data_IF_531348231620
#
_entry.id   IF_531348231620
#
_cell.length_a   1.000
_cell.length_b   1.000
_cell.length_c   1.000
_cell.angle_alpha   90.00
_cell.angle_beta   90.00
_cell.angle_gamma   90.00
#
_symmetry.space_group_name_H-M   'P 1'
#
loop_
_entity.id
_entity.type
_entity.pdbx_description
1 polymer ?
#
# COMPACT_ATOMS: atom_id res chain seq x y z
N UNK A 1 -45.05 -30.06 44.96
CA UNK A 1 -44.10 -29.08 46.09
C UNK A 1 -43.72 -28.34 44.85
N UNK A 2 -44.63 -27.12 44.60
CA UNK A 2 -44.38 -25.60 44.31
C UNK A 2 -43.80 -24.91 45.33
N UNK A 3 -43.19 -23.28 45.37
CA UNK A 3 -43.34 -22.97 43.91
C UNK A 3 -42.45 -21.61 43.57
N UNK A 4 -42.35 -20.77 42.68
CA UNK A 4 -41.87 -19.09 42.56
C UNK A 4 -40.56 -18.93 42.31
N UNK A 5 -40.30 -18.46 41.26
CA UNK A 5 -40.70 -16.27 40.75
C UNK A 5 -38.92 -15.91 40.88
N UNK A 6 -38.66 -15.09 40.13
CA UNK A 6 -39.29 -14.02 39.41
C UNK A 6 -38.52 -13.11 38.11
N UNK A 7 -39.23 -12.73 37.51
CA UNK A 7 -38.35 -12.20 36.10
C UNK A 7 -38.11 -10.73 36.63
N UNK A 8 -36.96 -10.02 35.60
CA UNK A 8 -36.68 -8.54 36.32
C UNK A 8 -35.39 -8.80 34.09
N UNK A 9 -35.04 -8.60 33.42
CA UNK A 9 -35.09 -6.92 32.71
C UNK A 9 -33.51 -6.40 32.17
N UNK A 10 -33.47 -5.97 31.32
CA UNK A 10 -32.23 -5.45 30.69
C UNK A 10 -30.89 -5.30 30.58
N UNK A 11 -29.78 -5.43 30.01
CA UNK A 11 -29.24 -4.51 29.17
C UNK A 11 -28.04 -5.32 28.57
N UNK A 12 -27.83 -4.60 27.05
CA UNK A 12 -26.73 -5.84 26.30
C UNK A 12 -25.65 -4.61 27.08
N UNK A 13 -24.39 -5.45 26.74
CA UNK A 13 -23.44 -4.80 26.10
C UNK A 13 -22.07 -5.99 25.71
N UNK A 14 -21.48 -5.62 24.51
CA UNK A 14 -21.01 -5.86 23.58
C UNK A 14 -19.43 -5.86 24.17
N UNK A 15 -18.74 -7.31 24.57
CA UNK A 15 -17.10 -7.10 24.39
C UNK A 15 -16.43 -7.14 23.55
N UNK A 16 -15.69 -5.97 23.55
CA UNK A 16 -14.59 -5.55 22.39
C UNK A 16 -13.26 -6.04 23.14
N UNK A 17 -12.53 -6.69 22.26
CA UNK A 17 -11.07 -7.43 23.03
C UNK A 17 -10.60 -6.18 22.21
N UNK A 18 -9.84 -5.01 22.83
CA UNK A 18 -8.71 -4.38 22.47
C UNK A 18 -7.20 -5.02 22.76
N UNK A 19 -6.87 -4.81 21.58
CA UNK A 19 -5.24 -5.01 21.05
C UNK A 19 -4.37 -3.85 21.82
N UNK A 20 -3.80 -3.83 22.86
CA UNK A 20 -2.66 -2.90 23.34
C UNK A 20 -1.27 -3.39 22.92
N UNK A 21 -1.03 -2.56 21.95
CA UNK A 21 0.43 -2.34 22.01
C UNK A 21 0.95 -0.60 21.60
N UNK A 22 1.73 -0.59 22.53
CA UNK A 22 2.77 0.78 22.51
C UNK A 22 2.44 1.72 23.75
N UNK A 23 3.43 1.85 24.95
CA UNK A 23 3.31 2.73 25.81
C UNK A 23 4.57 4.19 25.60
N UNK A 24 3.83 5.39 26.29
CA UNK A 24 4.10 6.71 26.01
C UNK A 24 5.51 6.60 26.16
N UNK A 25 6.24 7.33 25.49
CA UNK A 25 7.30 7.95 25.36
C UNK A 25 7.36 8.95 24.44
N UNK A 26 7.06 10.40 24.74
CA UNK A 26 7.23 12.01 24.27
C UNK A 26 7.40 12.86 25.43
N UNK A 27 7.92 13.41 25.31
CA UNK A 27 8.77 14.67 26.55
C UNK A 27 7.91 15.68 26.31
N UNK A 28 7.59 16.22 28.09
CA UNK A 28 6.18 17.46 28.27
C UNK A 28 7.14 18.25 27.52
N UNK A 29 7.19 19.04 26.08
CA UNK A 29 7.45 20.43 26.49
C UNK A 29 7.14 20.72 24.87
N UNK A 30 5.65 21.17 24.28
CA UNK A 30 4.93 21.38 23.40
C UNK A 30 4.26 22.07 23.52
N UNK A 31 3.98 23.55 24.13
CA UNK A 31 2.92 24.51 24.49
C UNK A 31 3.39 24.84 22.58
N UNK A 32 2.07 25.22 22.76
CA UNK A 32 1.96 25.40 21.14
C UNK A 32 2.36 25.37 19.85
N UNK A 33 1.88 23.97 19.54
CA UNK A 33 1.69 23.67 18.08
C UNK A 33 0.63 22.39 17.43
N UNK A 34 0.08 22.62 16.30
CA UNK A 34 -0.88 21.53 15.89
C UNK A 34 0.09 20.03 16.24
N UNK A 35 -0.71 19.43 17.44
CA UNK A 35 -0.03 18.59 17.67
C UNK A 35 -0.26 16.68 16.41
N UNK A 36 0.18 16.61 16.32
CA UNK A 36 0.82 15.61 14.91
C UNK A 36 -0.46 14.12 16.05
N UNK A 37 -1.94 14.13 16.09
CA UNK A 37 -2.76 13.69 16.53
C UNK A 37 -3.01 12.22 15.70
N UNK A 38 -2.91 10.89 16.43
CA UNK A 38 -3.39 9.38 15.18
C UNK A 38 -4.62 10.16 15.93
N UNK A 39 -5.34 10.25 14.61
CA UNK A 39 -6.60 10.25 14.83
C UNK A 39 -7.75 9.15 14.36
N UNK A 40 -7.79 8.52 15.54
CA UNK A 40 -8.71 7.53 15.56
C UNK A 40 -10.13 7.81 15.00
N UNK A 41 -10.45 8.82 15.07
CA UNK A 41 -11.83 9.80 14.54
C UNK A 41 -12.33 10.21 13.15
N UNK A 42 -11.29 9.90 12.42
CA UNK A 42 -11.17 10.35 11.04
C UNK A 42 -12.65 9.97 10.54
N UNK A 43 -13.59 11.33 9.81
CA UNK A 43 -14.58 11.76 9.62
C UNK A 43 -15.06 12.33 8.23
N UNK A 44 -14.54 12.01 6.98
CA UNK A 44 -14.75 10.51 6.91
C UNK A 44 -13.45 9.76 7.08
N UNK A 45 -13.18 8.48 6.95
CA UNK A 45 -12.48 7.77 7.18
C UNK A 45 -12.19 7.09 5.36
N UNK A 46 -10.83 6.55 5.12
CA UNK A 46 -10.61 6.30 3.87
C UNK A 46 -11.74 5.71 3.77
N UNK A 47 -11.57 4.69 4.44
CA UNK A 47 -12.91 3.03 3.80
C UNK A 47 -14.33 3.85 3.51
N UNK A 48 -14.78 4.90 4.41
CA UNK A 48 -15.94 5.41 4.00
C UNK A 48 -15.72 6.83 2.69
N UNK A 49 -15.18 7.15 2.13
CA UNK A 49 -14.86 7.79 1.43
C UNK A 49 -14.38 7.06 0.44
N UNK A 50 -13.63 6.21 0.06
CA UNK A 50 -13.76 4.90 -0.96
C UNK A 50 -14.76 4.59 -1.04
N UNK A 51 -15.75 4.15 -0.20
CA UNK A 51 -17.42 3.42 -0.67
C UNK A 51 -18.69 4.72 -1.18
N UNK A 52 -18.07 5.87 -0.50
CA UNK A 52 -18.70 7.01 -1.47
C UNK A 52 -18.30 7.59 -2.82
N UNK A 53 -17.06 7.14 -3.43
CA UNK A 53 -15.82 7.65 -4.66
C UNK A 53 -16.13 6.77 -5.66
N UNK A 54 -15.46 5.52 -4.87
CA UNK A 54 -15.51 4.73 -5.65
C UNK A 54 -16.20 3.99 -6.93
N UNK A 55 -17.15 3.48 -6.18
CA UNK A 55 -18.42 3.10 -6.70
C UNK A 55 -19.36 3.49 -7.94
N UNK A 56 -18.85 5.24 -7.92
CA UNK A 56 -20.09 6.32 -8.86
C UNK A 56 -18.65 6.09 -10.15
N UNK A 57 -17.22 6.16 -10.00
CA UNK A 57 -16.43 6.16 -10.91
C UNK A 57 -16.07 4.84 -11.76
N UNK A 58 -16.07 4.17 -10.80
CA UNK A 58 -15.44 2.58 -11.34
C UNK A 58 -16.19 1.44 -10.37
N UNK A 59 -17.40 1.89 -11.06
CA UNK A 59 -18.69 0.35 -9.89
C UNK A 59 -18.15 -1.04 -10.33
N UNK A 60 -17.69 -1.16 -11.61
CA UNK A 60 -17.05 -2.61 -12.22
C UNK A 60 -16.09 -2.98 -11.16
N UNK A 61 -15.36 -2.39 -10.47
CA UNK A 61 -13.92 -2.55 -9.64
C UNK A 61 -14.97 -3.55 -8.76
N UNK A 62 -16.27 -3.28 -8.23
CA UNK A 62 -16.14 -4.65 -7.24
C UNK A 62 -16.96 -5.57 -7.62
N UNK A 63 -16.76 -5.91 -8.99
CA UNK A 63 -16.90 -7.37 -9.86
C UNK A 63 -16.05 -7.54 -9.43
N UNK A 64 -14.62 -7.14 -9.41
CA UNK A 64 -13.44 -8.43 -9.45
C UNK A 64 -13.55 -9.65 -8.66
N UNK A 65 -12.74 -10.60 -9.36
CA UNK A 65 -13.02 -12.04 -9.20
C UNK A 65 -11.31 -12.55 -8.93
N UNK A 66 -11.41 -13.36 -7.88
CA UNK A 66 -9.91 -13.93 -7.80
C UNK A 66 -9.14 -15.08 -8.91
N UNK A 67 -8.28 -15.57 -8.92
CA UNK A 67 -8.15 -16.74 -9.58
C UNK A 67 -8.67 -17.80 -10.25
N UNK A 68 -9.51 -18.29 -8.88
CA UNK A 68 -10.52 -19.04 -9.12
C UNK A 68 -11.87 -18.98 -9.72
N UNK A 69 -11.41 -17.51 -9.81
CA UNK A 69 -12.98 -16.97 -10.52
C UNK A 69 -13.99 -16.65 -9.84
N UNK A 70 -13.61 -16.59 -8.52
CA UNK A 70 -14.70 -16.74 -7.31
C UNK A 70 -14.75 -14.83 -7.03
N UNK A 71 -15.52 -14.15 -6.33
CA UNK A 71 -16.04 -12.87 -5.69
C UNK A 71 -14.79 -12.65 -5.33
N UNK A 72 -14.06 -11.51 -5.41
CA UNK A 72 -12.56 -10.89 -4.69
C UNK A 72 -13.47 -10.05 -3.75
N UNK A 73 -14.52 -9.78 -3.53
CA UNK A 73 -15.21 -9.07 -2.91
C UNK A 73 -16.55 -9.56 -2.38
N UNK A 74 -16.45 -10.49 -1.45
CA UNK A 74 -17.49 -11.58 -0.98
C UNK A 74 -18.53 -10.71 -0.51
N UNK A 75 -18.42 -10.14 0.76
CA UNK A 75 -19.64 -9.32 1.09
C UNK A 75 -20.28 -8.54 0.06
N UNK A 76 -19.62 -7.91 -1.05
CA UNK A 76 -20.81 -7.21 -2.17
C UNK A 76 -21.58 -8.05 -3.20
N UNK A 77 -20.71 -9.65 -3.15
CA UNK A 77 -21.64 -10.24 -3.66
C UNK A 77 -23.12 -11.08 -2.95
N UNK A 78 -22.95 -10.73 -1.55
CA UNK A 78 -23.44 -11.57 -0.57
C UNK A 78 -24.90 -10.69 -0.74
N UNK A 79 -24.58 -9.35 -0.96
CA UNK A 79 -25.58 -8.25 -0.87
C UNK A 79 -26.32 -8.12 -1.84
N UNK A 80 -26.09 -8.45 -3.18
CA UNK A 80 -26.81 -8.54 -4.38
C UNK A 80 -27.27 -9.50 -4.91
N UNK A 81 -28.22 -8.93 -5.85
CA UNK A 81 -28.97 -10.23 -6.49
C UNK A 81 -28.33 -10.43 -8.30
N UNK A 82 -27.09 -9.96 -7.94
CA UNK A 82 -27.02 -11.44 -9.31
C UNK A 82 -25.51 -11.29 -8.89
N UNK A 83 -24.62 -12.73 -9.91
CA UNK A 83 -23.54 -13.31 -9.38
C UNK A 83 -22.66 -12.48 -9.70
N UNK A 84 -21.15 -12.17 -9.17
CA UNK A 84 -19.85 -11.77 -9.47
C UNK A 84 -19.16 -13.09 -9.86
N UNK A 85 -18.78 -13.38 -11.10
CA UNK A 85 -17.82 -14.57 -11.38
C UNK A 85 -18.82 -15.41 -11.15
N UNK A 86 -18.22 -16.34 -10.38
CA UNK A 86 -18.53 -17.76 -10.29
C UNK A 86 -19.40 -17.93 -8.92
N UNK A 87 -18.97 -16.86 -7.95
CA UNK A 87 -20.21 -16.45 -6.71
C UNK A 87 -20.92 -16.44 -7.08
N UNK A 88 -22.30 -16.67 -6.46
CA UNK A 88 -23.87 -16.62 -6.86
C UNK A 88 -24.04 -15.48 -5.66
N UNK A 89 -25.08 -14.67 -6.57
CA UNK A 89 -25.91 -13.22 -5.72
C UNK A 89 -26.83 -14.24 -4.47
N UNK A 90 -26.27 -13.59 -3.05
CA UNK A 90 -26.45 -14.31 -2.03
C UNK A 90 -27.73 -12.93 -1.16
N UNK A 91 -28.07 -12.15 -1.94
CA UNK A 91 -29.07 -10.89 -1.75
C UNK A 91 -29.74 -10.05 -2.31
N UNK A 92 -30.76 -9.47 -1.82
CA UNK A 92 -31.97 -8.80 -2.67
C UNK A 92 -30.99 -7.04 -3.29
N UNK A 93 -30.52 -6.60 -3.13
CA UNK A 93 -29.58 -5.61 -3.59
C UNK A 93 -29.80 -6.03 -4.95
N UNK A 94 -30.10 -4.57 -5.82
CA UNK A 94 -29.86 -4.49 -7.25
C UNK A 94 -28.14 -3.79 -6.99
N UNK A 95 -26.99 -4.52 -7.45
CA UNK A 95 -25.68 -3.71 -7.48
C UNK A 95 -25.68 -2.48 -7.62
N UNK A 96 -26.43 -1.70 -7.84
CA UNK A 96 -26.42 -0.07 -7.85
C UNK A 96 -27.20 0.49 -6.77
N UNK A 97 -28.24 -0.09 -6.35
CA UNK A 97 -29.02 0.07 -4.81
C UNK A 97 -27.69 -0.26 -3.89
N UNK A 98 -26.80 -1.22 -3.93
CA UNK A 98 -25.62 -1.33 -2.90
C UNK A 98 -24.83 -0.28 -2.66
N UNK A 99 -24.43 -0.06 -3.90
CA UNK A 99 -23.32 0.61 -3.98
C UNK A 99 -23.84 2.32 -3.80
N UNK A 100 -24.91 3.12 -3.63
CA UNK A 100 -25.30 3.62 -3.59
C UNK A 100 -26.05 3.62 -2.14
N UNK A 101 -26.32 2.35 -1.33
CA UNK A 101 -26.75 2.76 -0.21
C UNK A 101 -25.30 2.88 0.67
N UNK A 102 -24.25 1.97 0.31
CA UNK A 102 -22.70 1.41 0.94
C UNK A 102 -22.39 3.66 0.95
N UNK A 103 -22.70 4.04 -0.21
CA UNK A 103 -21.60 5.35 -0.11
C UNK A 103 -23.02 6.11 0.93
N UNK A 104 -24.21 5.99 1.82
CA UNK A 104 -24.55 6.51 2.20
C UNK A 104 -24.20 5.58 3.82
N UNK A 105 -23.31 5.16 4.16
CA UNK A 105 -23.09 4.43 5.36
C UNK A 105 -24.20 3.62 5.89
N UNK A 106 -25.64 3.05 4.54
CA UNK A 106 -26.67 2.28 5.18
C UNK A 106 -26.26 0.66 4.80
N UNK A 107 -25.24 0.36 3.89
CA UNK A 107 -24.62 -1.05 3.24
C UNK A 107 -23.35 -1.04 4.13
N UNK A 108 -22.91 -2.20 4.64
CA UNK A 108 -21.23 -1.90 4.85
C UNK A 108 -20.26 -2.53 3.76
N UNK A 109 -19.25 -1.14 3.50
CA UNK A 109 -18.51 -1.58 2.53
C UNK A 109 -17.26 -2.74 2.23
N UNK A 110 -17.26 -3.05 1.32
CA UNK A 110 -16.36 -4.19 1.62
C UNK A 110 -14.84 -4.16 2.50
N UNK A 111 -14.37 -4.71 3.74
CA UNK A 111 -13.33 -4.38 4.53
C UNK A 111 -11.62 -4.73 3.50
N UNK A 112 -11.91 -5.66 2.59
CA UNK A 112 -10.59 -6.25 1.78
C UNK A 112 -10.57 -5.27 0.50
N UNK A 113 -11.57 -4.11 0.36
CA UNK A 113 -11.57 -3.04 -0.49
C UNK A 113 -10.67 -1.67 0.33
N UNK A 114 -9.30 -1.55 0.82
CA UNK A 114 -8.82 -0.60 1.27
C UNK A 114 -7.57 0.20 0.38
N UNK A 115 -6.90 0.96 1.06
CA UNK A 115 -5.65 1.78 0.32
C UNK A 115 -4.66 0.55 -0.47
N UNK A 116 -4.45 -0.51 0.62
CA UNK A 116 -3.81 -1.59 0.24
C UNK A 116 -4.09 -2.21 -1.03
N UNK A 117 -5.55 -2.38 -1.39
CA UNK A 117 -6.08 -3.13 -2.26
C UNK A 117 -5.90 -2.14 -3.53
N UNK A 118 -6.24 -1.14 -3.76
CA UNK A 118 -6.52 0.29 -4.60
C UNK A 118 -5.32 0.26 -5.47
N UNK A 119 -4.19 -0.49 -4.54
CA UNK A 119 -2.61 -0.65 -5.12
C UNK A 119 -2.23 -1.29 -6.32
N UNK A 120 -3.21 -2.70 -6.17
CA UNK A 120 -2.70 -3.38 -6.87
C UNK A 120 -3.47 -3.90 -8.13
N UNK A 121 -2.90 -3.43 -9.34
CA UNK A 121 -3.31 -3.25 -10.73
C UNK A 121 -2.93 -4.41 -11.55
N UNK A 122 -3.91 -4.71 -13.03
CA UNK A 122 -3.15 -5.51 -13.89
C UNK A 122 -1.39 -5.28 -14.20
N UNK A 123 -0.95 -5.95 -14.93
CA UNK A 123 0.40 -5.75 -15.61
C UNK A 123 0.30 -4.53 -16.57
N UNK A 124 0.77 -3.70 -16.59
CA UNK A 124 0.96 -2.24 -17.81
C UNK A 124 2.15 -2.44 -18.33
N UNK A 125 1.97 -2.05 -19.60
CA UNK A 125 2.89 -2.53 -21.04
C UNK A 125 3.71 -1.07 -21.28
N UNK A 126 3.22 -0.10 -20.19
CA UNK A 126 3.89 1.27 -20.47
C UNK A 126 5.54 1.78 -20.85
N UNK A 127 6.23 0.32 -19.88
CA UNK A 127 7.37 0.71 -19.89
C UNK A 127 8.35 0.27 -21.35
N UNK A 128 7.51 -0.51 -22.33
CA UNK A 128 7.68 -1.01 -23.99
C UNK A 128 7.70 0.48 -24.76
N UNK A 129 6.54 1.02 -24.31
CA UNK A 129 6.82 2.43 -24.58
C UNK A 129 7.86 3.44 -24.70
N UNK A 130 7.68 3.69 -23.83
CA UNK A 130 9.02 4.95 -22.97
C UNK A 130 9.91 4.25 -23.24
N UNK A 131 10.95 3.13 -23.15
CA UNK A 131 11.64 3.20 -23.31
C UNK A 131 11.94 3.17 -24.87
N UNK A 132 11.14 2.58 -25.77
CA UNK A 132 11.36 2.83 -26.87
C UNK A 132 11.29 4.36 -27.69
N UNK A 133 10.42 4.91 -27.35
CA UNK A 133 10.58 6.30 -27.16
C UNK A 133 12.04 7.06 -27.10
N UNK A 134 12.66 6.39 -25.87
CA UNK A 134 13.77 6.81 -25.18
C UNK A 134 15.00 6.61 -26.78
N UNK A 135 15.06 5.49 -26.93
CA UNK A 135 16.22 4.70 -27.51
C UNK A 135 16.14 5.57 -28.84
N UNK A 136 14.85 5.91 -29.71
CA UNK A 136 14.47 6.78 -30.53
C UNK A 136 14.83 7.99 -30.93
N UNK A 137 14.49 8.46 -29.50
CA UNK A 137 15.32 10.20 -29.00
C UNK A 137 16.86 10.27 -28.74
N UNK A 138 17.52 9.00 -27.93
CA UNK A 138 18.81 9.25 -27.46
C UNK A 138 19.62 9.70 -28.02
N UNK A 139 19.47 9.28 -29.53
CA UNK A 139 20.79 9.82 -31.00
C UNK A 139 22.12 8.65 -31.13
N UNK A 140 21.97 7.66 -30.39
CA UNK A 140 23.21 6.77 -30.00
C UNK A 140 23.39 5.86 -31.14
N UNK A 141 24.39 5.79 -31.72
CA UNK A 141 25.31 5.04 -33.08
C UNK A 141 24.86 3.62 -32.84
N UNK A 142 24.75 3.18 -31.83
CA UNK A 142 25.01 1.65 -31.55
C UNK A 142 23.93 1.22 -31.04
N UNK A 143 22.99 2.07 -30.32
CA UNK A 143 21.81 2.08 -29.28
C UNK A 143 20.64 2.72 -29.73
N UNK A 144 19.74 1.96 -30.44
CA UNK A 144 18.50 2.69 -31.33
C UNK A 144 17.44 2.39 -30.77
N UNK A 145 17.08 0.90 -30.96
CA UNK A 145 16.09 0.53 -30.75
C UNK A 145 16.02 -1.16 -30.07
N UNK A 146 15.21 -1.63 -29.21
CA UNK A 146 15.48 -3.02 -28.69
C UNK A 146 16.27 -4.12 -28.94
N UNK A 147 16.31 -3.84 -30.34
CA UNK A 147 17.30 -5.40 -30.65
C UNK A 147 18.92 -4.89 -30.69
N UNK A 148 19.17 -3.48 -31.47
CA UNK A 148 20.66 -2.96 -30.92
C UNK A 148 20.53 -2.78 -29.45
N UNK A 149 19.69 -2.70 -28.71
CA UNK A 149 20.05 -2.12 -27.33
C UNK A 149 20.32 -3.63 -26.62
N UNK A 150 19.59 -5.00 -27.14
CA UNK A 150 19.51 -6.30 -26.32
C UNK A 150 21.42 -6.65 -27.14
N UNK A 151 21.14 -6.63 -28.04
CA UNK A 151 22.58 -6.66 -28.80
C UNK A 151 24.32 -6.53 -27.64
N UNK A 152 24.17 -5.17 -27.53
CA UNK A 152 25.10 -4.36 -27.12
C UNK A 152 25.16 -4.26 -25.50
N UNK A 153 23.71 -4.45 -24.65
CA UNK A 153 23.75 -4.48 -23.23
C UNK A 153 24.45 -5.71 -22.52
N UNK A 154 25.43 -5.44 -21.64
CA UNK A 154 25.88 -6.41 -20.81
C UNK A 154 24.95 -6.83 -19.70
N UNK A 155 24.34 -7.68 -19.43
CA UNK A 155 23.20 -8.38 -18.90
C UNK A 155 23.71 -9.08 -17.80
N UNK A 156 23.75 -8.68 -16.21
CA UNK A 156 24.46 -9.11 -15.04
C UNK A 156 23.83 -11.11 -14.64
N UNK A 157 22.63 -11.87 -15.35
CA UNK A 157 21.87 -13.12 -15.55
C UNK A 157 21.61 -13.04 -16.64
N UNK A 158 21.52 -14.14 -16.98
CA UNK A 158 20.31 -14.59 -18.56
C UNK A 158 18.83 -14.14 -17.99
N UNK A 159 18.45 -14.75 -16.65
CA UNK A 159 16.73 -13.60 -16.09
C UNK A 159 16.71 -12.54 -16.81
N UNK A 160 17.70 -11.74 -16.85
CA UNK A 160 17.76 -10.30 -17.06
C UNK A 160 17.27 -10.11 -18.47
N UNK A 161 18.46 -10.76 -18.85
CA UNK A 161 18.81 -10.46 -20.94
C UNK A 161 17.00 -11.23 -21.14
N UNK A 162 16.77 -12.80 -21.05
CA UNK A 162 14.85 -13.08 -21.15
C UNK A 162 14.03 -12.04 -20.99
N UNK A 163 14.37 -11.12 -19.27
CA UNK A 163 13.10 -10.41 -19.27
C UNK A 163 13.21 -9.24 -19.92
N UNK A 164 14.48 -8.36 -20.78
CA UNK A 164 14.44 -7.69 -22.06
C UNK A 164 14.17 -8.08 -23.28
N UNK A 165 14.47 -9.64 -23.42
CA UNK A 165 13.58 -9.82 -24.60
C UNK A 165 12.70 -10.48 -24.85
N UNK A 166 11.76 -10.30 -23.69
CA UNK A 166 10.32 -10.43 -23.32
C UNK A 166 9.34 -9.19 -23.61
N UNK A 167 10.05 -7.92 -22.91
CA UNK A 167 10.00 -6.87 -23.59
C UNK A 167 10.13 -5.90 -24.90
N UNK A 168 11.42 -6.75 -25.91
CA UNK A 168 11.59 -6.60 -27.15
C UNK A 168 10.42 -7.20 -27.77
N UNK A 169 9.98 -8.03 -27.66
CA UNK A 169 8.69 -8.46 -27.85
C UNK A 169 7.66 -8.70 -27.85
N UNK A 170 7.45 -7.70 -26.85
CA UNK A 170 5.59 -7.45 -27.04
C UNK A 170 5.52 -6.41 -27.83
N UNK A 171 4.72 -6.91 -28.54
CA UNK A 171 4.39 -5.73 -29.86
C UNK A 171 3.01 -4.89 -29.23
N UNK A 172 2.16 -5.82 -29.08
CA UNK A 172 0.87 -5.51 -28.43
C UNK A 172 1.23 -4.52 -26.97
N UNK A 173 0.43 -3.27 -26.21
CA UNK A 173 0.87 -2.67 -25.54
C UNK A 173 -0.44 -2.17 -24.60
N UNK A 174 -1.62 -2.60 -25.54
CA UNK A 174 -2.68 -2.56 -24.67
C UNK A 174 -3.04 -3.48 -23.59
N UNK A 175 -3.21 -2.62 -22.31
CA UNK A 175 -3.98 -3.82 -21.24
C UNK A 175 -4.68 -3.30 -20.00
N UNK A 176 -5.47 -3.80 -20.11
CA UNK A 176 -6.37 -3.72 -18.39
C UNK A 176 -5.23 -2.61 -17.41
N UNK A 177 -4.28 -2.98 -17.28
CA UNK A 177 -3.82 -2.40 -15.91
C UNK A 177 -3.72 -1.13 -16.27
N UNK A 178 -3.32 -0.32 -17.79
CA UNK A 178 -3.36 0.86 -18.12
C UNK A 178 -4.47 1.70 -17.72
N UNK A 179 -5.78 1.56 -18.52
CA UNK A 179 -6.95 1.82 -18.10
C UNK A 179 -7.47 1.78 -16.59
N UNK A 180 -6.77 0.95 -16.09
CA UNK A 180 -7.38 0.80 -14.52
C UNK A 180 -6.56 1.35 -13.63
N UNK A 181 -5.48 1.58 -14.12
CA UNK A 181 -4.25 2.60 -13.23
C UNK A 181 -4.82 4.04 -13.22
N UNK A 182 -4.91 5.03 -14.42
CA UNK A 182 -5.32 5.97 -14.68
C UNK A 182 -7.05 6.31 -13.84
N UNK A 183 -7.86 5.47 -14.18
CA UNK A 183 -8.79 5.82 -13.24
C UNK A 183 -8.84 5.65 -12.33
N UNK A 184 -7.63 4.39 -11.18
CA UNK A 184 -7.84 4.42 -9.91
C UNK A 184 -7.14 5.47 -9.37
N UNK A 185 -5.86 6.39 -10.35
CA UNK A 185 -5.67 7.14 -9.91
C UNK A 185 -6.52 8.36 -9.25
N UNK A 186 -7.27 8.82 -10.71
CA UNK A 186 -8.54 10.17 -10.49
C UNK A 186 -9.19 10.20 -8.84
N UNK A 187 -9.58 8.51 -8.81
CA UNK A 187 -10.54 8.09 -7.52
C UNK A 187 -9.72 8.20 -6.28
N UNK A 188 -8.13 7.98 -6.11
CA UNK A 188 -7.86 8.29 -5.48
C UNK A 188 -7.32 9.77 -4.77
N UNK A 189 -6.77 10.13 -6.06
CA UNK A 189 -6.62 11.23 -5.59
C UNK A 189 -8.13 12.28 -4.81
N UNK A 190 -9.14 11.90 -5.36
CA UNK A 190 -10.72 12.28 -4.68
C UNK A 190 -10.80 11.80 -3.22
N UNK A 191 -10.28 10.66 -3.03
CA UNK A 191 -10.61 10.01 -1.93
C UNK A 191 -9.61 10.82 -0.76
N UNK A 192 -8.18 11.11 -1.06
CA UNK A 192 -7.20 12.15 -0.68
C UNK A 192 -7.63 12.94 -0.12
N UNK A 193 -8.27 13.74 -0.63
CA UNK A 193 -8.44 15.50 -1.43
C UNK A 193 -9.70 15.47 0.06
N UNK A 194 -10.89 14.27 -0.55
CA UNK A 194 -12.08 14.16 1.03
C UNK A 194 -11.74 13.82 2.17
N UNK A 195 -11.09 13.04 2.40
CA UNK A 195 -10.17 12.53 3.71
C UNK A 195 -9.83 14.06 4.41
N UNK A 196 -8.68 14.66 3.66
CA UNK A 196 -8.15 15.71 4.06
C UNK A 196 -8.85 16.96 4.45
N UNK A 197 -9.77 17.37 3.28
CA UNK A 197 -10.30 18.76 3.53
C UNK A 197 -11.79 18.09 4.57
N UNK A 198 -12.10 17.38 4.68
CA UNK A 198 -13.34 16.92 5.67
C UNK A 198 -12.81 16.58 7.17
N UNK A 199 -12.03 16.42 7.41
CA UNK A 199 -11.00 16.14 8.88
C UNK A 199 -10.13 17.31 8.69
N UNK A 200 -9.68 18.52 7.88
CA UNK A 200 -9.17 19.38 8.51
C UNK A 200 -7.81 19.23 8.43
N UNK A 201 -7.34 18.11 7.47
CA UNK A 201 -5.61 17.70 7.70
C UNK A 201 -4.72 18.66 6.65
N UNK A 202 -3.86 18.87 7.17
CA UNK A 202 -2.43 19.26 6.34
C UNK A 202 -1.94 18.61 5.63
N UNK A 203 -1.48 17.60 6.62
CA UNK A 203 -0.30 16.26 5.77
C UNK A 203 -1.20 15.03 6.52
N UNK A 204 -1.01 13.64 6.16
CA UNK A 204 -1.12 12.67 6.23
C UNK A 204 0.68 12.14 6.31
N UNK A 205 0.68 11.33 7.63
CA UNK A 205 1.34 10.17 7.88
C UNK A 205 2.16 8.67 8.25
N UNK A 206 2.70 8.14 7.95
CA UNK A 206 2.68 6.81 7.99
C UNK A 206 3.77 6.29 7.99
N UNK A 207 4.65 4.94 8.46
CA UNK A 207 5.46 4.35 8.35
C UNK A 207 5.74 3.82 6.44
N UNK A 208 6.83 4.09 6.23
CA UNK A 208 6.85 4.01 5.07
C UNK A 208 7.26 2.31 4.34
N UNK A 209 7.41 1.88 5.32
CA UNK A 209 7.99 0.40 5.22
C UNK A 209 7.07 -0.32 6.35
N UNK A 210 6.33 -1.41 6.39
CA UNK A 210 5.90 -2.20 7.44
C UNK A 210 6.60 -3.53 7.63
N UNK A 211 7.77 -3.94 7.29
CA UNK A 211 8.56 -5.15 7.14
C UNK A 211 10.06 -4.88 6.75
N UNK A 212 10.85 -5.88 7.35
CA UNK A 212 11.99 -5.83 7.50
C UNK A 212 12.68 -5.74 5.57
N UNK A 213 13.58 -4.61 5.16
CA UNK A 213 14.13 -4.86 4.25
C UNK A 213 14.94 -5.87 3.70
N UNK A 214 14.77 -6.78 2.99
CA UNK A 214 15.27 -8.01 2.54
C UNK A 214 16.75 -8.14 2.40
N UNK A 215 17.06 -9.22 2.44
CA UNK A 215 18.93 -9.48 1.93
C UNK A 215 18.82 -9.83 0.82
N UNK A 216 20.08 -9.06 0.30
CA UNK A 216 20.13 -9.56 -1.42
C UNK A 216 20.49 -10.69 -1.24
N UNK A 217 19.66 -11.11 -1.91
CA UNK A 217 19.22 -12.84 -2.61
C UNK A 217 19.11 -13.38 -1.68
N UNK A 218 18.23 -13.21 -0.52
CA UNK A 218 17.26 -13.81 0.19
C UNK A 218 15.55 -13.89 -0.25
N UNK A 219 14.95 -14.16 0.86
CA UNK A 219 13.57 -14.11 0.47
C UNK A 219 13.29 -12.79 1.35
N UNK A 220 12.04 -12.58 0.30
CA UNK A 220 11.20 -11.59 0.82
C UNK A 220 9.80 -11.58 2.03
N UNK A 221 9.03 -9.98 2.16
CA UNK A 221 7.70 -10.98 3.21
C UNK A 221 6.69 -11.48 2.22
N UNK A 222 6.09 -12.14 2.06
CA UNK A 222 4.96 -12.50 1.35
C UNK A 222 4.26 -11.25 1.40
N UNK A 223 3.34 -11.20 -0.07
CA UNK A 223 2.59 -10.43 0.08
C UNK A 223 1.18 -10.62 0.51
N UNK A 224 0.03 -10.48 1.50
CA UNK A 224 -0.40 -11.02 2.28
C UNK A 224 -1.64 -9.97 2.55
N UNK A 225 -2.82 -9.93 2.54
CA UNK A 225 -4.25 -9.27 2.63
C UNK A 225 -3.58 -7.89 1.71
N UNK A 226 -3.17 -7.37 0.84
CA UNK A 226 -2.57 -6.42 -0.63
C UNK A 226 -1.32 -6.27 0.44
N UNK A 227 -0.72 -6.19 1.21
CA UNK A 227 0.38 -5.76 2.21
C UNK A 227 1.52 -6.05 1.04
N UNK A 228 2.36 -5.03 0.26
CA UNK A 228 3.44 -5.44 -0.44
C UNK A 228 4.70 -6.35 0.30
N UNK A 229 5.35 -6.64 -0.76
CA UNK A 229 6.47 -6.96 -0.04
C UNK A 229 7.77 -5.90 -0.39
N UNK A 230 7.54 -4.48 -0.24
CA UNK A 230 8.15 -3.47 -0.51
C UNK A 230 7.64 -2.36 -0.10
N UNK A 231 8.07 -1.12 -0.26
CA UNK A 231 7.62 0.16 -0.13
C UNK A 231 5.95 -0.06 -0.80
N UNK A 232 4.84 0.95 0.42
CA UNK A 232 3.36 1.06 -0.35
C UNK A 232 4.02 2.02 -1.66
N UNK A 233 3.00 1.42 -2.81
CA UNK A 233 3.18 2.64 -3.74
C UNK A 233 2.12 3.22 -4.13
N UNK A 234 1.33 3.56 -3.07
CA UNK A 234 -0.24 4.14 -2.83
C UNK A 234 -0.03 5.74 -3.67
N UNK A 235 1.10 6.37 -2.92
CA UNK A 235 1.64 8.05 -3.50
C UNK A 235 2.11 8.31 -4.52
N UNK A 236 2.97 7.33 -5.48
CA UNK A 236 3.14 7.09 -6.78
C UNK A 236 1.95 7.07 -7.46
N UNK A 237 1.20 5.88 -7.09
CA UNK A 237 0.00 5.24 -8.17
C UNK A 237 -1.14 6.98 -7.70
N UNK A 238 -1.11 7.49 -7.05
CA UNK A 238 -2.33 8.54 -6.69
C UNK A 238 -1.62 9.71 -7.41
N UNK A 239 -0.18 9.79 -7.54
CA UNK A 239 -0.04 11.13 -8.35
C UNK A 239 0.41 12.08 -6.98
N UNK A 240 0.47 12.08 -6.36
CA UNK A 240 0.28 12.87 -4.89
C UNK A 240 1.81 13.45 -4.14
N UNK A 241 2.00 13.98 -4.08
CA UNK A 241 3.70 14.49 -3.49
C UNK A 241 3.57 13.63 -2.24
N UNK A 242 5.39 13.49 -1.77
CA UNK A 242 5.64 12.76 -0.69
C UNK A 242 6.94 13.02 -0.65
N UNK A 243 7.55 13.05 0.66
CA UNK A 243 8.88 13.11 1.65
C UNK A 243 8.93 12.26 2.21
N UNK A 244 10.28 11.51 2.34
CA UNK A 244 10.53 10.61 3.50
C UNK A 244 11.52 10.96 4.38
N UNK A 245 11.37 10.88 5.34
CA UNK A 245 12.37 11.32 6.49
C UNK A 245 12.65 10.40 7.77
N UNK A 246 14.08 10.24 7.97
CA UNK A 246 14.55 9.21 9.18
C UNK A 246 13.91 9.52 10.57
N UNK A 247 13.51 8.39 10.62
CA UNK A 247 12.07 8.19 12.00
C UNK A 247 12.74 7.08 13.26
N UNK A 248 14.37 6.80 13.40
CA UNK A 248 15.23 5.99 14.05
C UNK A 248 15.50 4.66 13.27
N UNK A 249 15.87 3.79 14.22
CA UNK A 249 16.15 2.50 14.25
C UNK A 249 14.97 1.30 14.80
N UNK A 250 15.13 0.35 13.84
CA UNK A 250 14.66 -0.98 15.05
C UNK A 250 15.64 -1.87 14.95
N UNK A 251 15.42 -2.57 16.25
CA UNK A 251 16.61 -3.20 16.50
C UNK A 251 16.26 -4.94 16.35
N UNK A 252 15.05 -5.15 16.07
CA UNK A 252 14.05 -6.64 16.51
C UNK A 252 13.69 -6.76 14.85
N UNK A 253 14.09 -7.08 14.16
CA UNK A 253 13.55 -8.27 13.12
C UNK A 253 13.41 -9.64 12.87
N UNK A 254 11.91 -9.95 12.13
CA UNK A 254 11.84 -11.22 11.82
C UNK A 254 11.94 -12.08 10.67
N UNK A 255 13.24 -12.50 10.19
CA UNK A 255 13.61 -12.48 8.99
C UNK A 255 13.07 -13.36 8.43
N UNK A 256 12.18 -13.26 7.18
CA UNK A 256 11.58 -14.35 6.12
C UNK A 256 12.38 -15.41 5.87
N UNK A 257 12.05 -16.57 5.92
CA UNK A 257 12.77 -17.81 4.85
C UNK A 257 12.24 -18.35 3.89
N UNK A 258 12.91 -19.00 3.17
CA UNK A 258 12.60 -20.17 1.94
C UNK A 258 11.95 -20.57 2.60
N UNK A 259 10.76 -21.31 1.97
CA UNK A 259 10.24 -22.77 2.39
C UNK A 259 9.49 -23.44 0.55
N UNK A 260 10.66 -24.71 0.98
CA UNK A 260 10.05 -25.45 -0.12
C UNK A 260 8.82 -25.78 -0.18
N UNK A 261 8.44 -25.76 -1.71
CA UNK A 261 6.78 -25.57 -2.04
C UNK A 261 6.37 -27.25 -1.48
N UNK A 262 5.13 -27.24 -1.52
CA UNK A 262 4.46 -29.32 -0.94
C UNK A 262 5.25 -30.12 -2.18
N UNK A 263 5.20 -29.40 -3.13
CA UNK A 263 5.21 -30.52 -4.56
C UNK A 263 7.09 -30.65 -4.75
N UNK A 264 7.88 -30.28 -4.13
CA UNK A 264 9.11 -30.26 -3.75
C UNK A 264 9.70 -29.09 -5.02
N UNK A 265 8.82 -28.66 -5.72
CA UNK A 265 9.69 -28.23 -7.44
C UNK A 265 9.85 -26.40 -7.22
N UNK A 266 9.43 -26.07 -6.01
CA UNK A 266 9.52 -24.68 -5.98
C UNK A 266 9.64 -24.27 -4.57
N UNK A 267 10.69 -23.19 -4.32
CA UNK A 267 10.88 -22.27 -2.88
C UNK A 267 9.92 -20.99 -2.74
N UNK A 268 9.24 -21.15 -1.85
CA UNK A 268 8.42 -19.72 -1.51
C UNK A 268 8.50 -18.80 -0.67
N UNK A 269 8.87 -17.93 -0.70
CA UNK A 269 9.08 -16.86 0.74
C UNK A 269 7.94 -17.19 1.61
N UNK A 270 8.36 -17.30 3.22
CA UNK A 270 7.58 -17.21 4.60
C UNK A 270 8.13 -16.51 4.93
N UNK A 271 6.87 -15.86 6.14
CA UNK A 271 7.20 -15.06 6.94
C UNK A 271 8.18 -15.69 8.18
N UNK A 272 9.30 -14.49 8.67
CA UNK A 272 9.72 -15.31 10.06
C UNK A 272 8.93 -15.12 11.07
N UNK A 273 9.13 -16.39 12.21
CA UNK A 273 8.57 -15.89 13.36
C UNK A 273 9.77 -15.93 14.28
N UNK A 274 10.95 -16.28 14.18
CA UNK A 274 11.78 -15.82 14.62
C UNK A 274 12.31 -14.60 15.40
N UNK A 275 12.34 -14.05 16.44
CA UNK A 275 12.91 -12.37 17.02
C UNK A 275 14.47 -12.84 16.96
N UNK A 276 15.08 -11.70 16.05
CA UNK A 276 15.95 -12.23 15.93
C UNK A 276 16.76 -10.21 16.29
N UNK A 277 17.39 -9.97 17.33
CA UNK A 277 17.87 -8.71 18.05
C UNK A 277 18.98 -8.83 17.42
N UNK A 278 19.35 -7.14 16.58
CA UNK A 278 20.64 -7.16 15.51
C UNK A 278 21.54 -5.68 16.84
N UNK A 279 22.45 -5.78 16.40
CA UNK A 279 23.72 -4.41 17.41
C UNK A 279 23.22 -3.21 16.62
N UNK A 280 23.63 -2.72 18.02
CA UNK A 280 23.09 -1.14 17.83
C UNK A 280 23.78 -0.32 16.25
N UNK A 281 23.23 0.28 15.55
CA UNK A 281 22.28 1.38 16.15
C UNK A 281 20.66 0.61 15.53
N UNK A 282 21.03 -0.58 14.77
CA UNK A 282 19.49 -1.64 14.37
C UNK A 282 19.45 -1.00 12.58
N UNK A 283 18.17 -1.43 12.07
CA UNK A 283 18.23 -0.94 10.87
C UNK A 283 17.40 0.27 10.80
N UNK A 284 17.62 1.06 9.92
CA UNK A 284 16.70 2.76 9.74
C UNK A 284 15.84 2.58 9.69
N UNK A 285 14.69 3.03 9.99
CA UNK A 285 13.07 3.16 9.17
C UNK A 285 12.70 4.91 9.09
N UNK A 286 11.85 4.85 8.82
CA UNK A 286 11.64 6.39 8.23
C UNK A 286 9.83 6.45 7.91
N UNK A 287 9.77 7.70 8.25
CA UNK A 287 8.24 7.58 7.75
C UNK A 287 8.28 8.48 6.82
N UNK A 288 6.94 8.41 6.01
CA UNK A 288 6.54 9.12 5.08
C UNK A 288 5.26 9.98 5.29
N UNK A 289 5.85 11.54 4.54
CA UNK A 289 4.54 12.57 4.56
C UNK A 289 3.99 12.98 3.89
N UNK A 290 2.78 12.98 3.22
CA UNK A 290 1.92 13.15 2.07
C UNK A 290 0.85 14.10 2.32
N UNK A 291 0.37 14.43 1.06
CA UNK A 291 -0.64 15.26 0.85
C UNK A 291 -1.81 15.36 -0.30
N UNK A 292 -2.02 16.79 -0.39
CA UNK A 292 -2.76 16.23 -2.12
C UNK A 292 -2.20 17.08 -3.26
N UNK A 293 -2.28 16.65 -4.32
CA UNK A 293 -1.67 17.55 -5.47
C UNK A 293 -1.32 18.87 -5.33
N UNK A 294 0.17 19.19 -5.85
CA UNK A 294 0.29 20.51 -5.45
C UNK A 294 0.79 21.39 -4.11
N UNK A 295 1.09 20.25 -3.30
CA UNK A 295 1.11 20.67 -1.93
C UNK A 295 2.29 20.34 -1.35
N UNK A 296 3.25 20.41 -1.74
CA UNK A 296 5.24 20.40 -1.89
C UNK A 296 5.12 21.32 -0.61
N UNK A 297 5.10 22.35 -0.77
CA UNK A 297 5.89 23.12 0.09
C UNK A 297 5.32 22.93 2.17
N UNK A 298 3.91 22.33 1.98
CA UNK A 298 3.54 22.16 3.04
C UNK A 298 3.96 20.90 3.50
N UNK A 299 4.02 19.59 2.80
CA UNK A 299 4.94 18.80 3.29
C UNK A 299 6.33 18.64 3.44
N UNK A 300 7.00 19.29 2.75
CA UNK A 300 8.39 19.57 3.11
C UNK A 300 8.69 20.88 4.66
N UNK A 301 7.93 21.76 4.75
CA UNK A 301 7.48 22.49 6.15
C UNK A 301 7.89 21.40 6.76
N UNK A 302 6.49 20.71 6.98
CA UNK A 302 6.02 19.27 7.50
C UNK A 302 7.18 18.57 8.16
N UNK A 303 8.25 18.34 7.09
CA UNK A 303 9.02 16.92 7.34
C UNK A 303 10.11 17.80 7.94
N UNK A 304 10.41 19.18 7.30
CA UNK A 304 11.68 19.77 8.04
C UNK A 304 11.65 19.79 9.52
N UNK A 305 10.37 20.13 9.66
CA UNK A 305 9.87 20.84 11.10
C UNK A 305 9.93 19.16 12.30
N UNK A 306 9.79 18.26 11.56
CA UNK A 306 10.09 16.52 11.97
C UNK A 306 11.51 16.28 12.01
N UNK A 307 12.27 16.48 11.12
CA UNK A 307 13.72 16.14 11.28
C UNK A 307 14.63 17.31 11.90
N UNK A 308 13.82 18.61 12.31
CA UNK A 308 15.08 19.26 12.72
C UNK A 308 15.01 19.07 14.60
N UNK A 309 13.42 18.61 14.72
CA UNK A 309 13.60 18.24 16.46
C UNK A 309 13.91 17.00 16.68
N UNK A 310 13.83 16.16 15.92
CA UNK A 310 14.32 14.75 16.04
C UNK A 310 15.48 14.05 15.78
N UNK A 311 16.47 14.32 14.80
CA UNK A 311 17.51 14.49 14.54
C UNK A 311 17.63 12.60 14.39
N UNK A 312 17.22 12.40 14.15
CA UNK A 312 16.76 10.31 13.96
C UNK A 312 18.41 9.74 13.11
N UNK A 313 18.57 10.83 12.10
CA UNK A 313 19.85 10.56 11.10
C UNK A 313 20.93 10.00 11.72
N UNK A 314 21.95 9.44 11.70
CA UNK A 314 23.13 9.12 12.08
C UNK A 314 24.26 8.75 11.21
N UNK A 315 25.48 8.91 11.11
CA UNK A 315 26.47 8.08 9.95
C UNK A 315 26.12 6.63 10.24
N UNK A 316 26.58 6.13 8.85
CA UNK A 316 27.00 4.68 9.40
C UNK A 316 28.20 4.35 9.84
N UNK A 317 28.29 3.52 11.02
CA UNK A 317 29.73 3.61 11.24
C UNK A 317 30.23 2.54 10.73
N UNK A 318 30.49 1.93 9.74
CA UNK A 318 31.03 1.42 8.75
C UNK A 318 31.89 2.26 7.76
N UNK A 319 31.24 3.36 7.59
CA UNK A 319 31.66 4.27 6.91
C UNK A 319 31.81 5.44 7.03
N UNK A 320 32.78 5.74 8.29
CA UNK A 320 33.38 7.18 8.58
C UNK A 320 34.12 7.67 7.69
N UNK A 321 34.42 9.29 8.12
CA UNK A 321 35.02 10.20 7.32
C UNK A 321 36.43 9.97 6.62
N UNK A 322 36.40 9.94 5.61
CA UNK A 322 37.36 10.17 4.76
C UNK A 322 38.96 10.73 5.27
N UNK A 323 40.09 10.40 5.37
CA UNK A 323 41.15 10.95 6.14
C UNK A 323 41.65 12.02 5.18
N UNK A 324 41.35 13.33 5.79
CA UNK A 324 41.62 14.56 5.00
C UNK A 324 40.25 15.33 4.28
N UNK A 325 39.08 14.98 4.84
CA UNK A 325 37.89 15.53 4.27
C UNK A 325 37.50 15.87 5.52
N UNK A 326 36.61 17.18 5.09
CA UNK A 326 35.69 17.89 6.22
C UNK A 326 34.36 17.05 7.02
#
# INVERSE_FOLDING_TARGET
>A
MTPRSAIRSIKRSRASCATSWAPNYLSPSIRSTRTIRRSPNLKPTFQEALAEILPFHMPEYLFKTNSTGEAEFPLFASRINVNVGKTPGGGTLSPAEYMARAAEGLEPFPPNLNLRRITNFPRTSSFRFHLSQYLLRRGDAKVKDWTTLNANATYYSGDKLAAFINWQNLNDIRSDGLTERIKMREVMQRVVLKVMRENNLDVLVNPLTTIPIPKIGGPVEPEINSRPSNRYAFTADAGIPEIVVPAGFNRVVYEPKFALSSDTRSYRSVSGTERILLDAPGLPISLSFWAGPGEESTILKAASAYEAVTKHRRPPAAFGPLPGEP
#
